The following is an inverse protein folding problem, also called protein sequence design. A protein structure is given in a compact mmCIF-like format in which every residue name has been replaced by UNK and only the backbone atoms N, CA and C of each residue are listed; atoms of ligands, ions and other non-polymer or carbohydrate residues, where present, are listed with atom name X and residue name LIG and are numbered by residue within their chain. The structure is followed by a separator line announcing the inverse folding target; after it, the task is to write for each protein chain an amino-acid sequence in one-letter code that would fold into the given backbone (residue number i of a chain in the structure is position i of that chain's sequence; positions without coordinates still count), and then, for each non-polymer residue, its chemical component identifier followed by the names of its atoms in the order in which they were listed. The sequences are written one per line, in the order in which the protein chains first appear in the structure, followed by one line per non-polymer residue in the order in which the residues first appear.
data_IF_775532635555
#
_entry.id   IF_775532635555
#
_cell.length_a   1.000
_cell.length_b   1.000
_cell.length_c   1.000
_cell.angle_alpha   90.00
_cell.angle_beta   90.00
_cell.angle_gamma   90.00
#
_symmetry.space_group_name_H-M   'P 1'
#
loop_
_entity.id
_entity.type
_entity.pdbx_description
1 polymer ?
#
# COMPACT_ATOMS: atom_id res chain seq x y z
N UNK A 1 -0.09 -6.86 -12.63
CA UNK A 1 -0.34 -5.94 -11.73
C UNK A 1 0.87 -5.00 -11.51
N UNK A 2 1.10 -3.91 -11.82
CA UNK A 2 2.19 -3.16 -11.56
C UNK A 2 2.33 -2.04 -10.56
N UNK A 3 3.82 -1.42 -9.82
CA UNK A 3 3.41 -1.13 -8.94
C UNK A 3 2.99 0.30 -9.24
N UNK A 4 2.55 1.02 -8.04
CA UNK A 4 1.57 2.01 -8.38
C UNK A 4 0.35 1.65 -8.98
N UNK A 5 -0.08 0.48 -9.75
CA UNK A 5 -1.74 0.38 -9.71
C UNK A 5 -2.76 0.72 -8.41
N UNK A 6 -3.73 1.31 -8.79
CA UNK A 6 -4.70 1.44 -8.11
C UNK A 6 -5.94 0.97 -8.18
N UNK A 7 -6.64 0.00 -7.20
CA UNK A 7 -7.82 -0.89 -7.88
C UNK A 7 -8.55 -0.70 -6.52
N UNK A 8 -9.94 -1.82 -7.16
CA UNK A 8 -10.62 -1.64 -6.13
C UNK A 8 -11.36 -3.49 -6.07
N UNK A 9 -11.33 -4.25 -4.93
CA UNK A 9 -11.25 -5.37 -4.34
C UNK A 9 -12.57 -5.65 -4.04
N UNK A 10 -13.75 -5.93 -4.94
CA UNK A 10 -15.02 -6.70 -4.63
C UNK A 10 -14.95 -7.42 -3.78
N UNK A 11 -15.91 -7.57 -2.84
CA UNK A 11 -16.08 -8.76 -1.84
C UNK A 11 -14.94 -9.03 -1.00
N UNK A 12 -13.99 -8.16 -0.39
CA UNK A 12 -12.79 -8.27 0.32
C UNK A 12 -12.89 -8.74 1.23
N UNK A 13 -11.99 -9.98 1.54
CA UNK A 13 -12.46 -11.16 2.76
C UNK A 13 -12.11 -10.49 3.95
N UNK A 14 -11.18 -9.43 3.83
CA UNK A 14 -10.84 -9.12 5.20
C UNK A 14 -11.69 -8.40 5.89
N UNK A 15 -12.76 -7.75 5.13
CA UNK A 15 -13.48 -6.69 5.80
C UNK A 15 -14.29 -6.92 6.72
N UNK A 16 -14.43 -6.64 8.11
CA UNK A 16 -15.12 -6.71 9.13
C UNK A 16 -16.22 -6.06 9.17
N UNK A 17 -17.07 -5.79 8.67
CA UNK A 17 -17.70 -4.51 8.20
C UNK A 17 -18.28 -4.41 6.51
N UNK A 18 -19.76 -4.16 6.36
CA UNK A 18 -20.40 -3.81 5.07
C UNK A 18 -19.43 -3.35 4.85
N UNK A 19 -19.08 -3.67 2.91
CA UNK A 19 -18.70 -3.14 1.99
C UNK A 19 -18.34 -1.62 1.45
N UNK A 20 -16.99 -1.15 2.50
CA UNK A 20 -16.54 -0.26 2.68
C UNK A 20 -15.78 -0.16 1.21
N UNK A 21 -16.51 1.14 0.48
CA UNK A 21 -15.63 1.30 -0.53
C UNK A 21 -14.56 1.77 -0.17
N UNK A 22 -12.91 0.94 -1.15
CA UNK A 22 -12.21 1.46 -0.22
C UNK A 22 -10.79 1.43 -1.82
N UNK A 23 -9.89 2.34 -1.89
CA UNK A 23 -8.86 1.65 -3.23
C UNK A 23 -8.09 0.97 -2.23
N UNK A 24 -7.38 0.49 -3.00
CA UNK A 24 -5.73 -0.35 -2.59
C UNK A 24 -4.83 0.09 -3.54
N UNK A 25 -3.28 0.23 -3.20
CA UNK A 25 -2.43 0.54 -4.23
C UNK A 25 -1.28 -0.55 -4.30
N UNK A 26 -1.59 -1.21 -5.12
CA UNK A 26 -0.42 -1.79 -5.20
C UNK A 26 1.23 -1.69 -4.85
N UNK A 27 1.87 -1.80 -4.12
CA UNK A 27 3.46 -1.75 -4.03
C UNK A 27 4.44 -3.02 -4.25
N UNK A 28 3.87 -4.10 -4.87
CA UNK A 28 4.84 -4.97 -5.02
C UNK A 28 4.58 -6.30 -3.85
N UNK A 29 5.87 -7.11 -3.92
CA UNK A 29 5.82 -8.54 -3.46
C UNK A 29 6.38 -8.27 -1.68
N UNK A 30 5.59 -9.04 -0.84
CA UNK A 30 6.56 -9.48 0.24
C UNK A 30 7.14 -10.91 0.31
N UNK A 31 7.60 -11.04 0.65
CA UNK A 31 8.38 -12.28 1.26
C UNK A 31 9.22 -12.45 2.41
N UNK A 32 8.57 -13.26 4.10
CA UNK A 32 9.10 -12.89 4.88
C UNK A 32 10.69 -13.50 4.74
N UNK A 33 10.82 -14.67 4.58
CA UNK A 33 12.44 -14.37 4.04
C UNK A 33 12.30 -14.25 2.86
N UNK A 34 13.44 -13.73 2.36
CA UNK A 34 13.71 -13.05 0.67
C UNK A 34 14.85 -14.05 0.37
N UNK A 35 15.24 -14.97 1.28
CA UNK A 35 16.06 -16.25 0.45
C UNK A 35 15.29 -16.55 -0.91
N UNK A 36 16.40 -16.35 -1.84
CA UNK A 36 15.83 -16.66 -3.21
C UNK A 36 15.85 -18.67 -3.54
N UNK A 37 16.60 -18.92 -2.85
CA UNK A 37 16.22 -21.06 -2.48
C UNK A 37 15.16 -20.99 -1.74
N UNK A 38 14.47 -20.16 -1.08
CA UNK A 38 12.94 -20.26 0.13
C UNK A 38 11.80 -20.49 -0.87
N UNK A 39 11.28 -21.96 -1.19
CA UNK A 39 10.03 -22.12 -2.07
C UNK A 39 9.24 -22.41 -0.72
N UNK A 40 9.30 -22.52 0.60
CA UNK A 40 8.14 -22.73 1.83
C UNK A 40 7.70 -21.49 1.98
N UNK A 41 8.60 -20.42 1.96
CA UNK A 41 8.06 -18.68 2.17
C UNK A 41 6.54 -18.59 1.67
N UNK A 42 5.22 -18.51 2.11
CA UNK A 42 4.47 -17.61 1.74
C UNK A 42 5.09 -16.40 0.69
N UNK A 43 4.48 -15.76 -0.57
CA UNK A 43 4.96 -14.83 -0.84
C UNK A 43 3.04 -13.85 -0.74
N UNK A 44 3.57 -12.65 -0.18
CA UNK A 44 2.54 -11.48 0.27
C UNK A 44 2.38 -10.07 -1.15
N UNK A 45 1.21 -9.93 -0.90
CA UNK A 45 1.22 -8.39 -1.88
C UNK A 45 1.03 -7.33 -1.07
N UNK A 46 1.88 -6.63 -1.28
CA UNK A 46 1.73 -5.12 -0.69
C UNK A 46 0.90 -4.14 -1.01
N UNK A 47 -0.04 -3.64 -0.39
CA UNK A 47 -1.55 -3.06 -0.91
C UNK A 47 -1.91 -2.52 0.31
N UNK A 48 -1.25 -1.57 0.94
CA UNK A 48 -2.27 -0.47 1.50
C UNK A 48 -3.73 0.38 1.11
N UNK A 49 -4.58 0.05 1.98
CA UNK A 49 -5.90 0.65 1.85
C UNK A 49 -5.97 1.98 1.77
N UNK A 50 -7.12 2.20 1.41
CA UNK A 50 -7.64 3.98 1.56
C UNK A 50 -8.58 4.08 2.85
N UNK A 51 -9.36 4.88 3.39
CA UNK A 51 -10.31 5.21 3.70
C UNK A 51 -10.89 6.60 3.44
N UNK A 52 -12.46 6.24 3.40
CA UNK A 52 -13.08 7.47 2.85
C UNK A 52 -13.38 8.87 4.37
N UNK A 53 -13.34 8.33 5.50
CA UNK A 53 -13.68 8.87 6.41
C UNK A 53 -12.19 9.61 6.91
N UNK A 54 -12.13 10.92 5.98
CA UNK A 54 -11.36 12.03 5.99
C UNK A 54 -11.66 12.91 7.59
N UNK A 55 -12.29 13.10 8.14
CA UNK A 55 -12.89 13.62 9.11
C UNK A 55 -12.08 13.46 10.44
N UNK A 56 -11.50 12.03 10.55
CA UNK A 56 -10.13 11.73 11.73
C UNK A 56 -8.96 12.22 11.52
N UNK A 57 -8.60 13.16 10.31
CA UNK A 57 -6.75 13.07 10.18
C UNK A 57 -7.40 15.03 9.95
N UNK A 58 -8.23 15.31 10.13
CA UNK A 58 -8.17 17.25 10.46
C UNK A 58 -7.76 17.48 11.83
N UNK A 59 -7.43 18.61 11.82
CA UNK A 59 -6.55 19.41 13.06
C UNK A 59 -7.01 19.37 14.17
N UNK A 60 -6.75 18.58 15.28
CA UNK A 60 -7.20 18.34 16.77
C UNK A 60 -7.93 16.61 16.68
N UNK A 61 -8.00 16.36 15.97
CA UNK A 61 -8.50 14.84 15.65
C UNK A 61 -7.71 13.64 15.43
N UNK A 62 -8.01 12.28 16.01
CA UNK A 62 -7.33 11.49 16.71
C UNK A 62 -6.43 10.86 15.83
N UNK A 63 -6.01 11.31 14.42
CA UNK A 63 -5.62 11.00 13.59
C UNK A 63 -4.96 11.86 12.48
N UNK A 64 -4.34 13.48 13.08
CA UNK A 64 -4.08 14.16 12.19
C UNK A 64 -2.48 13.87 12.21
N UNK A 65 -2.11 13.43 13.69
CA UNK A 65 -0.43 13.73 13.34
C UNK A 65 -0.06 12.12 12.58
N UNK A 66 -1.10 11.00 12.04
CA UNK A 66 -0.72 9.68 11.46
C UNK A 66 0.33 10.58 10.24
N UNK A 67 1.39 9.19 9.87
CA UNK A 67 1.75 9.53 8.65
C UNK A 67 0.49 9.20 7.13
N UNK A 68 0.08 9.91 7.01
CA UNK A 68 -0.63 9.84 5.52
C UNK A 68 -0.55 10.30 4.48
N UNK A 69 -1.62 10.27 3.14
CA UNK A 69 -1.98 11.07 2.13
C UNK A 69 -2.87 11.38 1.70
N UNK A 70 -3.48 12.22 1.42
CA UNK A 70 -4.81 12.55 0.97
C UNK A 70 -5.07 12.51 -0.49
N UNK A 71 -5.77 11.97 -1.03
CA UNK A 71 -6.07 12.13 -2.61
C UNK A 71 -7.75 12.80 -3.17
N UNK A 72 -7.52 13.36 -4.29
CA UNK A 72 -8.83 13.61 -4.84
C UNK A 72 -9.24 13.37 -6.17
N UNK A 73 -10.36 13.14 -6.11
CA UNK A 73 -10.59 12.58 -7.76
C UNK A 73 -10.39 13.40 -8.77
N UNK A 74 -9.73 14.49 -8.73
CA UNK A 74 -9.84 15.81 -9.49
C UNK A 74 -7.47 15.28 -10.20
N UNK A 75 -7.25 14.43 -9.21
CA UNK A 75 -5.98 14.06 -9.70
C UNK A 75 -5.74 13.02 -10.80
N UNK A 76 -6.79 12.02 -10.98
CA UNK A 76 -6.62 11.19 -11.98
C UNK A 76 -6.23 9.80 -11.62
N UNK A 77 -5.92 10.01 -10.66
CA UNK A 77 -4.78 8.32 -10.28
C UNK A 77 -6.28 7.20 -9.99
N UNK A 78 -7.31 7.24 -10.54
CA UNK A 78 -8.43 6.32 -10.14
C UNK A 78 -9.53 5.94 -9.19
N UNK A 79 -9.19 7.68 -8.45
CA UNK A 79 -10.49 7.98 -7.24
C UNK A 79 -11.48 8.41 -7.76
N UNK A 80 -12.74 7.85 -7.14
CA UNK A 80 -13.56 8.20 -7.26
C UNK A 80 -14.59 9.58 -6.75
N UNK A 81 -13.81 9.28 -5.11
CA UNK A 81 -13.97 10.62 -4.01
C UNK A 81 -12.82 10.56 -3.33
N UNK A 82 -12.87 11.84 -2.31
CA UNK A 82 -11.54 11.89 -1.38
C UNK A 82 -11.34 10.47 -0.58
N UNK A 83 -10.17 10.18 -0.82
CA UNK A 83 -9.92 9.55 0.35
C UNK A 83 -8.50 9.87 1.24
N UNK A 84 -8.07 9.13 2.04
CA UNK A 84 -6.80 9.37 2.87
C UNK A 84 -6.04 7.27 3.02
N UNK A 85 -5.12 7.28 2.42
CA UNK A 85 -4.00 6.43 2.91
C UNK A 85 -3.46 7.03 4.10
N UNK A 86 -3.92 5.84 4.87
CA UNK A 86 -2.89 6.05 6.19
C UNK A 86 -2.18 5.04 6.06
N UNK A 87 -1.37 5.15 6.44
CA UNK A 87 0.04 4.40 6.39
C UNK A 87 0.98 4.44 8.15
N UNK A 88 0.06 4.75 9.40
CA UNK A 88 0.22 4.96 10.36
C UNK A 88 0.57 3.10 10.71
N UNK A 89 0.39 2.25 9.67
CA UNK A 89 -0.19 0.88 10.63
C UNK A 89 0.42 0.10 9.43
N UNK A 90 1.00 -1.53 9.75
CA UNK A 90 0.97 -1.92 8.68
C UNK A 90 0.43 -3.18 8.42
N UNK A 91 -1.02 -3.15 8.32
CA UNK A 91 -1.91 -3.83 7.80
C UNK A 91 -2.46 -3.35 6.61
N UNK A 92 -1.09 -4.22 5.55
CA UNK A 92 -1.00 -4.04 4.33
C UNK A 92 -0.43 -5.08 3.26
N UNK A 93 -0.41 -6.65 3.84
CA UNK A 93 0.14 -7.59 3.14
C UNK A 93 -0.49 -8.70 2.93
N UNK A 94 -0.96 -9.53 1.95
CA UNK A 94 -2.29 -9.68 1.45
C UNK A 94 -2.31 -11.40 1.08
N UNK A 95 -1.90 -12.91 1.15
CA UNK A 95 -1.74 -13.90 0.49
C UNK A 95 -1.85 -13.98 -0.47
N UNK A 96 -0.63 -14.49 -1.26
CA UNK A 96 -0.49 -13.70 -3.53
C UNK A 96 -2.00 -14.93 -3.81
N UNK A 97 -1.85 -16.05 -3.40
CA UNK A 97 -2.95 -17.02 -3.44
C UNK A 97 -4.05 -16.34 -3.75
N UNK A 98 -4.44 -15.86 -2.23
CA UNK A 98 -5.83 -15.18 -2.27
C UNK A 98 -6.36 -14.09 -3.37
N UNK A 99 -5.06 -13.39 -3.57
CA UNK A 99 -4.64 -12.24 -4.28
C UNK A 99 -5.19 -12.62 -5.53
N UNK A 100 -4.33 -13.54 -5.85
CA UNK A 100 -4.01 -13.84 -7.80
C UNK A 100 -5.64 -14.57 -7.86
N UNK A 101 -6.24 -15.82 -7.09
CA UNK A 101 -7.23 -16.13 -7.22
C UNK A 101 -9.15 -15.42 -7.48
N UNK A 102 -8.70 -14.53 -6.78
CA UNK A 102 -9.93 -12.62 -6.98
C UNK A 102 -9.16 -11.95 -8.14
N UNK A 103 -7.99 -11.82 -8.43
CA UNK A 103 -7.52 -10.92 -9.93
C UNK A 103 -8.08 -11.83 -11.06
N UNK A 104 -7.82 -13.22 -10.86
CA UNK A 104 -8.12 -13.90 -12.16
C UNK A 104 -9.88 -14.08 -11.89
N UNK A 105 -10.76 -14.16 -10.69
CA UNK A 105 -12.22 -14.05 -10.93
C UNK A 105 -12.70 -12.98 -10.96
N UNK A 106 -11.95 -11.43 -11.45
CA UNK A 106 -12.66 -10.38 -11.92
C UNK A 106 -13.31 -9.68 -10.71
N UNK A 107 -12.72 -10.12 -9.52
CA UNK A 107 -12.96 -9.34 -8.32
C UNK A 107 -12.17 -7.57 -7.91
N UNK A 108 -11.10 -8.14 -8.14
CA UNK A 108 -9.72 -6.97 -8.38
C UNK A 108 -10.34 -6.10 -10.14
N UNK A 109 -10.37 -4.94 -10.05
CA UNK A 109 -10.60 -4.26 -10.95
C UNK A 109 -9.47 -2.71 -10.99
N UNK A 110 -8.52 -2.82 -11.89
CA UNK A 110 -7.62 -1.89 -11.81
C UNK A 110 -8.34 -0.84 -12.42
N UNK A 111 -8.55 0.47 -11.31
CA UNK A 111 -8.99 1.63 -11.66
C UNK A 111 -7.86 3.20 -12.15
N UNK A 112 -6.30 2.96 -12.14
CA UNK A 112 -5.99 3.97 -12.66
C UNK A 112 -4.64 3.43 -11.62
N UNK A 113 -3.39 4.42 -11.93
CA UNK A 113 -1.78 4.51 -11.81
C UNK A 113 -1.75 5.45 -10.76
N UNK A 114 -1.04 5.87 -9.31
CA UNK A 114 -0.30 6.53 -9.04
C UNK A 114 0.66 6.81 -9.42
N UNK A 115 1.03 8.30 -9.92
CA UNK A 115 2.49 8.94 -10.10
C UNK A 115 3.44 8.55 -9.83
N UNK A 116 4.99 8.62 -9.82
CA UNK A 116 6.57 8.34 -9.91
C UNK A 116 6.48 9.49 -8.34
N UNK A 117 5.95 10.41 -8.79
CA UNK A 117 6.33 11.68 -7.84
C UNK A 117 5.61 11.48 -6.38
N UNK A 118 4.13 10.89 -6.68
CA UNK A 118 3.34 10.67 -5.78
C UNK A 118 3.61 8.93 -4.90
N UNK A 119 4.27 8.15 -5.89
CA UNK A 119 4.77 6.99 -5.17
C UNK A 119 6.42 7.16 -4.13
N UNK A 120 6.89 8.48 -4.39
CA UNK A 120 7.98 8.81 -3.88
C UNK A 120 7.62 9.17 -2.60
N UNK A 121 6.69 10.22 -2.90
CA UNK A 121 5.79 10.67 -1.28
C UNK A 121 4.89 9.24 -0.49
N UNK A 122 4.39 8.30 -1.28
CA UNK A 122 4.48 7.38 -0.29
C UNK A 122 5.27 6.91 0.15
N UNK A 123 6.48 6.67 -0.51
CA UNK A 123 7.62 5.91 0.48
C UNK A 123 8.25 6.46 1.70
N UNK A 124 8.41 8.01 1.03
CA UNK A 124 8.40 8.78 2.40
C UNK A 124 8.28 8.97 3.69
N UNK A 125 6.50 8.88 3.73
CA UNK A 125 6.00 8.48 4.93
C UNK A 125 5.74 6.99 5.26
N UNK A 126 6.18 5.61 4.24
CA UNK A 126 6.40 4.70 4.66
C UNK A 126 7.66 4.73 5.52
N UNK A 127 8.65 5.31 5.20
CA UNK A 127 9.90 5.20 5.72
C UNK A 127 10.41 5.83 7.14
N UNK A 128 9.49 7.13 7.64
CA UNK A 128 9.38 7.69 8.49
C UNK A 128 8.19 7.01 9.41
N UNK A 129 7.63 6.35 8.57
CA UNK A 129 6.39 5.32 9.66
C UNK A 129 6.92 4.64 10.63
N UNK A 130 6.68 4.16 12.11
CA UNK A 130 6.86 3.77 13.26
C UNK A 130 5.72 1.81 12.61
N UNK A 131 4.82 2.02 11.81
CA UNK A 131 4.03 0.84 11.77
C UNK A 131 4.47 0.00 10.45
N UNK A 132 5.57 0.34 10.13
CA UNK A 132 6.79 -0.59 9.24
C UNK A 132 7.70 -1.15 9.69
N UNK A 133 7.62 -2.50 9.57
CA UNK A 133 9.14 -3.19 10.13
C UNK A 133 9.99 -3.02 9.22
N UNK A 134 11.01 -3.38 9.19
CA UNK A 134 12.59 -2.58 8.69
C UNK A 134 12.71 -3.47 7.31
N UNK A 135 11.93 -4.72 7.61
CA UNK A 135 12.01 -6.00 6.44
C UNK A 135 11.00 -5.59 5.35
N UNK A 136 9.85 -5.17 5.60
CA UNK A 136 8.81 -4.74 4.82
C UNK A 136 9.44 -3.23 3.92
N UNK A 137 9.75 -2.31 4.62
CA UNK A 137 10.46 -0.94 4.37
C UNK A 137 11.61 -1.55 3.29
N UNK A 138 12.20 -2.30 3.52
CA UNK A 138 13.56 -2.84 2.55
C UNK A 138 13.03 -3.38 1.10
N UNK A 139 11.52 -4.45 1.00
CA UNK A 139 10.95 -4.87 0.12
C UNK A 139 10.27 -4.09 -0.60
N UNK A 140 9.13 -2.84 0.21
CA UNK A 140 9.22 -1.89 -0.77
C UNK A 140 10.15 -0.74 -1.32
N UNK A 141 10.87 -0.61 -0.89
CA UNK A 141 12.20 0.47 -1.56
C UNK A 141 12.59 -0.58 -2.80
N UNK A 142 12.97 -1.99 -2.70
CA UNK A 142 13.50 -2.95 -4.02
C UNK A 142 12.27 -3.10 -4.96
N UNK A 143 11.07 -3.14 -4.59
CA UNK A 143 10.15 -3.19 -5.22
C UNK A 143 9.88 -2.04 -6.08
N UNK A 144 9.72 -0.52 -5.76
CA UNK A 144 9.60 0.72 -6.14
C UNK A 144 11.27 0.42 -7.32
N UNK A 145 12.35 0.60 -6.82
CA UNK A 145 13.35 0.67 -7.57
C UNK A 145 12.91 -0.28 -8.84
N UNK A 146 12.52 -1.40 -9.04
CA UNK A 146 12.85 -2.55 -9.78
C UNK A 146 11.19 -1.66 -11.02
N UNK A 147 10.87 -0.97 -10.39
CA UNK A 147 9.77 -0.58 -10.79
C UNK A 147 9.70 0.96 -12.02
N UNK A 148 11.28 1.24 -11.26
CA UNK A 148 12.06 2.70 -12.11
C UNK A 148 11.57 3.56 -10.97
N UNK A 149 11.56 3.53 -10.03
CA UNK A 149 11.63 4.93 -8.99
C UNK A 149 12.70 4.41 -8.04
N UNK A 150 13.63 5.68 -8.62
CA UNK A 150 14.88 4.97 -8.08
C UNK A 150 15.19 6.20 -7.26
N UNK A 151 16.65 6.44 -6.65
CA UNK A 151 17.33 7.56 -5.52
C UNK A 151 16.63 7.49 -4.38
N UNK A 152 15.78 6.30 -3.62
CA UNK A 152 14.59 6.03 -2.60
C UNK A 152 16.16 6.39 -1.75
N UNK A 153 15.85 6.46 -0.14
CA UNK A 153 16.65 6.34 0.97
C UNK A 153 17.02 4.64 1.35
N UNK A 154 17.85 4.20 1.18
CA UNK A 154 17.47 2.73 1.22
C UNK A 154 17.23 2.61 2.96
N UNK A 155 16.42 2.16 3.66
CA UNK A 155 16.26 1.68 5.41
C UNK A 155 17.44 1.07 5.85
N UNK A 156 17.67 1.23 7.01
CA UNK A 156 18.71 0.94 7.93
C UNK A 156 18.65 0.77 8.99
N UNK A 157 19.23 -0.43 9.79
CA UNK A 157 18.86 -0.34 11.49
C UNK A 157 19.44 0.90 12.06
N UNK A 158 18.25 1.28 12.68
CA UNK A 158 18.87 2.60 13.45
C UNK A 158 19.86 2.16 14.36
N UNK A 159 21.25 2.55 14.31
CA UNK A 159 21.75 2.00 15.40
C UNK A 159 21.61 3.04 16.88
N UNK A 160 21.17 1.78 17.94
CA UNK A 160 20.70 1.81 19.36
C UNK A 160 22.20 2.46 20.15
#
# INVERSE_FOLDING_TARGET
MDVGDVFIWEQYPYSIEETKRRWFIYLGEYKDNPDPFDDTSSVMIIAPTTTTQTQYYEPGERRAENPFIRFSPNEGFGFTEECILDLAHGDLVIPQDIFLENLESQKIQIKGKISDQKLREIYDKIYHSRGYSLMLKLQIHDNLNKAGISNLPKPKRRKS
#
